data_IF_927229669192
#
_entry.id   IF_927229669192
#
_cell.length_a   1.000
_cell.length_b   1.000
_cell.length_c   1.000
_cell.angle_alpha   90.00
_cell.angle_beta   90.00
_cell.angle_gamma   90.00
#
_symmetry.space_group_name_H-M   'P 1'
#
loop_
_entity.id
_entity.type
_entity.pdbx_description
1 polymer ?
#
# COMPACT_ATOMS: atom_id res chain seq x y z
N UNK A 1 -1.68 20.45 -13.28
CA UNK A 1 -0.72 18.71 -13.42
C UNK A 1 -1.91 17.17 -13.38
N UNK A 2 -1.68 16.53 -14.03
CA UNK A 2 -2.20 15.30 -13.80
C UNK A 2 -1.42 14.20 -12.89
N UNK A 3 -2.12 13.83 -11.82
CA UNK A 3 -1.48 13.26 -10.96
C UNK A 3 -0.60 12.11 -11.45
N UNK A 4 0.53 11.88 -11.57
CA UNK A 4 1.51 11.32 -12.31
C UNK A 4 1.18 9.21 -11.14
N UNK A 5 1.00 9.48 -10.19
CA UNK A 5 0.56 8.52 -9.28
C UNK A 5 -1.03 8.06 -8.68
N UNK A 6 -1.63 7.08 -8.86
CA UNK A 6 -2.61 6.93 -7.98
C UNK A 6 -3.14 5.71 -7.05
N UNK A 7 -3.24 5.97 -5.46
CA UNK A 7 -3.15 4.89 -4.98
C UNK A 7 -4.72 4.41 -5.39
N UNK A 8 -5.30 3.23 -5.34
CA UNK A 8 -6.61 2.42 -5.53
C UNK A 8 -6.42 1.64 -4.06
N UNK A 9 -7.63 1.85 -3.82
CA UNK A 9 -8.16 1.30 -2.76
C UNK A 9 -9.53 0.72 -2.67
N UNK A 10 -9.62 -0.87 -1.93
CA UNK A 10 -11.19 -1.57 -2.18
C UNK A 10 -10.95 -1.85 -0.94
N UNK A 11 -11.87 -1.43 -0.01
CA UNK A 11 -11.91 -1.82 1.75
C UNK A 11 -13.63 -2.86 1.50
N UNK A 12 -13.01 -3.42 2.59
CA UNK A 12 -13.83 -4.41 3.12
C UNK A 12 -14.28 -4.48 4.64
N UNK A 13 -15.05 -4.96 5.07
CA UNK A 13 -15.49 -5.06 6.63
C UNK A 13 -14.50 -4.91 7.54
N UNK A 14 -13.05 -5.94 7.12
CA UNK A 14 -12.07 -6.72 7.75
C UNK A 14 -10.64 -6.54 6.96
N UNK A 15 -11.12 -5.90 5.53
CA UNK A 15 -9.69 -5.88 4.77
C UNK A 15 -9.56 -4.60 4.10
N UNK A 16 -8.56 -4.14 3.75
CA UNK A 16 -8.09 -3.05 2.74
C UNK A 16 -7.13 -3.95 1.61
N UNK A 17 -7.69 -3.90 0.07
CA UNK A 17 -6.55 -4.24 -0.56
C UNK A 17 -6.26 -2.90 -1.44
N UNK A 18 -5.00 -2.78 -1.64
CA UNK A 18 -4.25 -1.56 -2.12
C UNK A 18 -3.50 -2.27 -3.69
N UNK A 19 -3.41 -1.35 -4.68
CA UNK A 19 -2.77 -0.58 -5.83
C UNK A 19 -2.54 0.45 -6.04
N UNK A 20 -1.04 0.85 -5.62
CA UNK A 20 -0.40 1.98 -6.32
C UNK A 20 -0.20 1.99 -8.38
N UNK A 21 -0.49 2.36 -8.99
CA UNK A 21 -0.22 2.53 -10.56
C UNK A 21 0.53 3.98 -10.70
N UNK A 22 1.05 4.08 -11.81
CA UNK A 22 1.84 4.77 -12.20
C UNK A 22 0.96 5.10 -13.89
N UNK A 23 0.44 6.47 -13.44
CA UNK A 23 -0.40 7.00 -14.66
C UNK A 23 -0.31 7.72 -15.90
N UNK A 24 1.67 7.28 -16.15
CA UNK A 24 2.00 7.69 -17.11
C UNK A 24 2.23 5.94 -18.08
N UNK A 25 2.59 5.77 -17.63
CA UNK A 25 2.56 4.16 -18.64
C UNK A 25 1.27 3.09 -17.99
N UNK A 26 0.59 3.26 -16.71
CA UNK A 26 -1.02 2.65 -16.54
C UNK A 26 -0.08 1.33 -15.89
N UNK A 27 1.72 1.24 -15.44
CA UNK A 27 2.04 0.42 -14.73
C UNK A 27 1.98 0.05 -13.06
N UNK A 28 1.85 -0.84 -12.46
CA UNK A 28 1.86 -0.88 -11.35
C UNK A 28 2.73 -1.12 -10.55
N UNK A 29 3.26 0.43 -9.69
CA UNK A 29 4.19 0.17 -8.39
C UNK A 29 4.23 -0.87 -7.37
N UNK A 30 2.90 -1.26 -6.79
CA UNK A 30 3.30 -1.76 -5.65
C UNK A 30 1.62 -2.30 -5.73
N UNK A 31 1.47 -3.73 -4.52
CA UNK A 31 -0.24 -3.95 -4.44
C UNK A 31 0.04 -4.15 -3.08
N UNK A 32 -0.80 -4.54 -2.35
CA UNK A 32 -1.06 -5.24 -1.47
C UNK A 32 -2.78 -5.88 -0.54
N UNK A 33 -1.94 -6.04 0.82
CA UNK A 33 -3.33 -6.87 1.40
C UNK A 33 -3.15 -6.74 3.04
N UNK A 34 -4.03 -5.88 3.74
CA UNK A 34 -4.75 -5.86 4.82
C UNK A 34 -5.81 -6.92 5.25
N UNK A 35 -5.43 -8.05 6.17
CA UNK A 35 -6.86 -8.85 5.89
C UNK A 35 -6.79 -8.89 7.90
N UNK A 36 -8.03 -9.36 8.36
CA UNK A 36 -8.32 -9.80 9.70
C UNK A 36 -7.72 -8.60 10.47
N UNK A 37 -8.67 -7.48 9.90
CA UNK A 37 -8.61 -5.62 10.50
C UNK A 37 -9.34 -5.74 12.23
N UNK A 38 -8.93 -6.09 13.25
CA UNK A 38 -9.30 -5.36 14.29
C UNK A 38 -9.69 -7.29 14.97
N UNK A 39 -8.89 -7.85 14.48
CA UNK A 39 -8.57 -9.29 15.16
C UNK A 39 -7.14 -9.11 15.78
N UNK A 40 -7.34 -10.26 16.70
CA UNK A 40 -5.54 -10.16 17.71
C UNK A 40 -4.30 -10.28 16.30
N UNK A 41 -4.39 -11.13 15.64
CA UNK A 41 -3.56 -11.04 14.47
C UNK A 41 -3.91 -10.87 13.14
N UNK A 42 -3.77 -9.50 13.02
CA UNK A 42 -3.92 -9.72 11.13
C UNK A 42 -3.19 -10.18 10.05
N UNK A 43 -2.72 -10.00 9.01
CA UNK A 43 -2.06 -10.63 8.16
C UNK A 43 -2.01 -8.97 7.33
N UNK A 44 -0.49 -8.96 7.17
CA UNK A 44 -0.35 -7.46 5.80
C UNK A 44 0.83 -8.09 5.33
N UNK A 45 0.61 -7.99 3.88
CA UNK A 45 1.47 -8.96 2.77
C UNK A 45 1.10 -7.14 1.49
N UNK A 46 2.59 -7.15 1.20
CA UNK A 46 2.84 -6.26 0.38
C UNK A 46 3.86 -6.55 -0.67
N UNK A 47 3.17 -6.38 -1.80
CA UNK A 47 4.50 -6.34 -2.87
C UNK A 47 4.86 -5.49 -3.91
N UNK A 48 6.33 -4.74 -3.47
CA UNK A 48 6.89 -3.87 -4.01
C UNK A 48 7.16 -4.13 -5.46
N UNK A 49 6.05 -4.06 -6.73
CA UNK A 49 6.76 -4.45 -8.61
C UNK A 49 7.61 -3.56 -8.91
N UNK A 50 7.62 -2.04 -8.14
CA UNK A 50 8.96 -1.51 -8.62
C UNK A 50 10.17 -1.82 -8.18
N UNK A 51 10.00 -2.73 -7.45
CA UNK A 51 11.57 -2.99 -6.58
C UNK A 51 11.94 -4.79 -6.32
N UNK A 52 12.00 -5.15 -7.81
CA UNK A 52 11.65 -6.58 -7.54
C UNK A 52 10.81 -7.42 -7.17
N UNK A 53 9.48 -7.12 -6.92
CA UNK A 53 8.47 -7.54 -6.89
C UNK A 53 8.62 -9.18 -5.95
N UNK A 54 9.09 -9.39 -4.82
CA UNK A 54 9.48 -9.74 -3.88
C UNK A 54 8.25 -9.91 -2.82
N UNK A 55 7.32 -10.62 -2.19
CA UNK A 55 6.06 -10.39 -1.64
C UNK A 55 6.86 -10.19 -0.01
N UNK A 56 6.93 -9.22 0.52
CA UNK A 56 6.60 -8.80 2.33
C UNK A 56 5.30 -9.39 2.57
N UNK A 57 5.35 -10.55 3.67
CA UNK A 57 4.58 -10.80 4.57
C UNK A 57 4.46 -10.93 6.09
N UNK A 58 3.79 -9.94 6.55
CA UNK A 58 4.08 -10.37 8.74
C UNK A 58 2.44 -10.08 9.07
N UNK A 59 2.53 -10.59 10.35
CA UNK A 59 1.66 -10.85 10.91
C UNK A 59 1.85 -9.85 12.24
N UNK A 60 0.88 -8.64 12.96
CA UNK A 60 0.87 -8.59 14.05
C UNK A 60 -0.60 -7.65 13.75
N UNK A 61 -0.83 -6.94 15.15
CA UNK A 61 -2.65 -6.09 15.41
C UNK A 61 -2.13 -4.97 14.16
N UNK A 62 -3.76 -5.24 13.55
CA UNK A 62 -4.07 -4.07 13.40
C UNK A 62 -5.41 -3.30 13.70
N UNK A 63 -5.48 -2.44 14.09
CA UNK A 63 -7.02 -2.40 14.99
C UNK A 63 -8.29 -1.78 14.62
N UNK A 64 -7.95 -1.30 13.20
CA UNK A 64 -8.55 -0.36 12.48
C UNK A 64 -8.56 0.05 10.92
N UNK A 65 -9.01 0.18 10.19
CA UNK A 65 -8.71 0.90 8.67
C UNK A 65 -7.98 1.99 8.32
N UNK A 66 -7.77 3.00 9.73
CA UNK A 66 -6.80 3.84 10.01
C UNK A 66 -5.00 3.54 9.98
N UNK A 67 -5.20 2.44 10.87
CA UNK A 67 -3.96 1.73 11.22
C UNK A 67 -3.63 0.91 10.17
N UNK A 68 -4.78 0.20 9.32
CA UNK A 68 -4.10 -0.52 7.88
C UNK A 68 -3.67 0.70 6.73
N UNK A 69 -4.41 1.74 6.83
CA UNK A 69 -3.79 2.83 5.83
C UNK A 69 -2.38 3.61 6.33
N UNK A 70 -2.21 3.68 7.59
CA UNK A 70 -0.98 3.96 8.05
C UNK A 70 0.21 2.71 7.94
N UNK A 71 -0.24 1.71 8.41
CA UNK A 71 0.81 0.21 7.76
C UNK A 71 1.07 0.77 6.38
N UNK A 72 -0.05 0.69 5.27
CA UNK A 72 0.20 0.49 3.75
C UNK A 72 1.33 2.18 3.65
N UNK A 73 0.59 2.96 3.74
CA UNK A 73 1.75 4.29 3.90
C UNK A 73 2.81 3.92 4.16
N UNK A 74 3.59 2.90 5.58
CA UNK A 74 4.90 3.24 6.06
C UNK A 74 5.37 2.15 4.84
N UNK A 75 4.52 0.93 4.13
CA UNK A 75 5.15 0.10 3.33
C UNK A 75 5.82 0.59 2.20
N UNK A 76 4.61 1.34 1.28
CA UNK A 76 5.15 2.45 0.17
C UNK A 76 6.43 3.37 0.41
N UNK A 77 6.39 4.05 1.94
CA UNK A 77 7.61 4.75 2.06
C UNK A 77 8.62 3.90 2.18
N UNK A 78 8.91 2.61 2.90
CA UNK A 78 9.85 1.83 2.50
C UNK A 78 10.36 1.83 1.52
N UNK A 79 9.56 1.96 0.29
CA UNK A 79 9.64 1.51 -1.22
C UNK A 79 10.51 2.78 -1.91
N UNK A 80 10.32 3.93 -1.43
CA UNK A 80 10.68 4.65 -1.91
C UNK A 80 9.36 5.21 -2.54
N UNK A 81 8.30 5.00 -2.31
CA UNK A 81 6.94 4.88 -2.86
C UNK A 81 6.31 6.05 -1.75
N UNK A 82 6.89 6.66 -1.36
CA UNK A 82 6.00 7.70 0.04
C UNK A 82 5.18 8.55 -0.91
N UNK A 83 4.34 8.64 -0.29
CA UNK A 83 2.61 9.41 -1.03
C UNK A 83 3.17 10.83 -0.67
N UNK A 84 4.60 11.23 0.18
CA UNK A 84 4.58 12.84 0.54
C UNK A 84 6.49 12.73 0.13
N UNK A 85 7.03 12.27 -0.98
CA UNK A 85 8.12 12.17 -1.44
C UNK A 85 8.47 13.44 -2.19
N UNK A 86 9.45 13.66 -1.72
CA UNK A 86 9.58 15.27 -2.06
C UNK A 86 9.80 15.56 -3.33
N UNK A 87 10.50 14.04 -4.35
CA UNK A 87 10.50 14.20 -5.71
C UNK A 87 9.23 14.07 -6.42
N UNK A 88 7.54 14.39 -5.76
CA UNK A 88 6.77 14.55 -6.73
C UNK A 88 7.41 15.80 -7.62
N UNK A 89 6.88 15.40 -9.05
CA UNK A 89 7.07 16.40 -10.23
C UNK A 89 6.17 17.78 -10.12
N UNK A 90 6.47 18.71 -10.29
CA UNK A 90 5.99 20.12 -10.48
C UNK A 90 5.63 20.25 -12.04
#
# INVERSE_FOLDING_TARGET
>A
MSPSRVLVLNSGSSSLKYQLLDMRDGGRLASGLVERIGERTSLVRHTPLAAGGETRERTGQVTDHEAALRTIAGELSADGLGLDSPNWPR
#
